data_IF_138656223275
#
_entry.id   IF_138656223275
#
_cell.length_a   1.000
_cell.length_b   1.000
_cell.length_c   1.000
_cell.angle_alpha   90.00
_cell.angle_beta   90.00
_cell.angle_gamma   90.00
#
_symmetry.space_group_name_H-M   'P 1'
#
loop_
_entity.id
_entity.type
_entity.pdbx_description
1 polymer ?
#
# COMPACT_ATOMS: atom_id res chain seq x y z
N UNK A 1 -59.47 9.58 19.62
CA UNK A 1 -60.20 8.82 19.70
C UNK A 1 -61.48 8.28 18.65
N UNK A 2 -61.70 7.38 18.42
CA UNK A 2 -61.15 5.84 19.12
C UNK A 2 -61.10 4.62 18.35
N UNK A 3 -60.66 3.39 18.23
CA UNK A 3 -60.43 2.08 19.39
C UNK A 3 -59.04 1.83 18.70
N UNK A 4 -58.73 0.65 19.32
CA UNK A 4 -58.40 -0.04 19.90
C UNK A 4 -57.84 -1.17 20.38
N UNK A 5 -57.07 -1.44 21.14
CA UNK A 5 -56.19 -3.24 20.93
C UNK A 5 -57.16 -3.79 21.74
N UNK A 6 -56.79 -4.94 22.57
CA UNK A 6 -55.13 -5.32 22.24
C UNK A 6 -54.98 -7.10 22.47
N UNK A 7 -53.80 -7.89 22.15
CA UNK A 7 -54.06 -9.48 22.33
C UNK A 7 -52.67 -9.71 23.41
N UNK A 8 -52.37 -10.08 24.43
CA UNK A 8 -51.12 -11.13 25.21
C UNK A 8 -51.33 -12.14 24.31
N UNK A 9 -49.96 -13.04 24.82
CA UNK A 9 -49.46 -14.05 24.64
C UNK A 9 -48.21 -14.26 25.26
N UNK A 10 -48.27 -14.95 26.44
CA UNK A 10 -46.98 -15.66 27.29
C UNK A 10 -46.43 -16.62 26.73
N UNK A 11 -45.22 -16.84 26.62
CA UNK A 11 -44.77 -18.47 26.58
C UNK A 11 -43.04 -18.65 27.02
N UNK A 12 -43.21 -19.14 27.84
CA UNK A 12 -41.90 -19.37 28.85
C UNK A 12 -40.90 -20.46 28.09
N UNK A 13 -39.81 -20.34 28.05
CA UNK A 13 -39.01 -21.30 27.92
C UNK A 13 -37.47 -21.20 28.54
N UNK A 14 -37.51 -22.35 28.49
CA UNK A 14 -36.04 -22.63 29.92
C UNK A 14 -34.87 -22.17 29.44
N UNK A 15 -33.74 -22.03 29.62
CA UNK A 15 -32.05 -22.33 29.19
C UNK A 15 -31.91 -23.77 29.51
N UNK A 16 -31.00 -24.62 29.01
CA UNK A 16 -30.65 -25.75 28.99
C UNK A 16 -29.33 -25.47 29.74
N UNK A 17 -29.14 -26.01 31.01
CA UNK A 17 -27.85 -26.44 31.61
C UNK A 17 -27.01 -27.49 31.07
N UNK A 18 -25.94 -26.37 30.62
CA UNK A 18 -24.57 -27.80 30.24
C UNK A 18 -23.51 -27.54 31.05
N UNK A 19 -23.68 -28.83 31.57
CA UNK A 19 -22.56 -29.66 32.16
C UNK A 19 -21.11 -28.87 31.94
N UNK A 20 -20.39 -27.88 32.52
CA UNK A 20 -18.89 -28.44 32.54
C UNK A 20 -18.24 -29.83 33.11
N UNK A 21 -17.04 -30.08 31.84
CA UNK A 21 -16.46 -31.31 32.20
C UNK A 21 -14.76 -30.70 32.10
N UNK A 22 -14.37 -31.15 33.23
CA UNK A 22 -12.96 -30.76 33.13
C UNK A 22 -12.31 -32.03 32.51
N UNK A 23 -10.60 -31.89 32.09
CA UNK A 23 -9.82 -32.88 31.98
C UNK A 23 -8.83 -33.25 33.08
N UNK A 24 -8.38 -34.36 33.34
CA UNK A 24 -7.97 -35.03 34.05
C UNK A 24 -6.35 -34.63 34.12
N UNK A 25 -5.41 -34.39 35.60
CA UNK A 25 -4.04 -34.35 35.23
C UNK A 25 -3.28 -35.66 35.30
N UNK A 26 -2.33 -35.35 35.02
CA UNK A 26 -0.56 -35.90 35.75
C UNK A 26 -0.18 -37.37 35.11
N UNK A 27 0.83 -38.32 34.95
CA UNK A 27 1.68 -37.11 36.01
C UNK A 27 3.39 -37.55 34.90
N UNK A 28 4.14 -36.09 35.63
CA UNK A 28 5.56 -36.37 35.78
C UNK A 28 6.21 -37.40 35.94
N UNK A 29 7.06 -38.14 35.48
CA UNK A 29 8.11 -39.26 36.00
C UNK A 29 9.85 -38.71 35.58
N UNK A 30 10.49 -39.09 36.84
CA UNK A 30 11.60 -38.62 36.74
C UNK A 30 12.43 -40.03 36.20
N UNK A 31 13.26 -40.37 35.40
CA UNK A 31 14.74 -41.28 35.21
C UNK A 31 15.53 -40.98 34.80
N UNK A 32 16.78 -40.98 35.21
CA UNK A 32 18.25 -40.71 34.53
C UNK A 32 18.94 -41.64 34.27
N UNK A 33 20.22 -41.82 33.37
CA UNK A 33 20.70 -42.23 32.53
C UNK A 33 21.49 -43.45 32.19
N UNK A 34 21.10 -44.44 31.03
CA UNK A 34 22.12 -45.58 30.40
C UNK A 34 23.43 -45.01 30.34
N UNK A 35 24.56 -45.47 30.68
CA UNK A 35 25.72 -44.97 30.05
C UNK A 35 25.68 -46.47 29.54
N UNK A 36 26.40 -46.86 28.83
CA UNK A 36 27.46 -47.74 27.64
C UNK A 36 27.46 -47.50 26.39
N UNK A 37 28.74 -48.09 25.40
CA UNK A 37 29.78 -48.38 25.82
C UNK A 37 30.81 -47.85 24.49
N UNK A 38 32.14 -47.51 24.97
CA UNK A 38 33.18 -47.23 23.88
C UNK A 38 33.15 -48.66 22.97
N UNK A 39 33.44 -48.49 21.68
CA UNK A 39 34.20 -49.35 20.49
C UNK A 39 34.43 -48.78 19.71
N UNK A 40 35.89 -48.64 19.14
CA UNK A 40 37.26 -48.03 18.41
C UNK A 40 36.80 -48.52 17.16
N UNK A 41 36.78 -47.29 16.29
CA UNK A 41 36.92 -47.51 14.73
C UNK A 41 37.74 -46.03 14.73
N UNK A 42 39.20 -46.08 13.58
CA UNK A 42 39.64 -45.12 13.38
C UNK A 42 39.07 -44.69 11.91
N UNK A 43 38.65 -43.16 12.04
CA UNK A 43 37.87 -42.84 10.55
C UNK A 43 38.41 -41.44 10.27
N UNK A 44 38.96 -40.95 9.58
CA UNK A 44 39.73 -39.79 8.87
C UNK A 44 38.93 -38.40 9.39
N UNK A 45 38.92 -37.56 10.21
CA UNK A 45 38.60 -36.51 10.47
C UNK A 45 37.89 -35.68 9.28
N UNK A 46 36.97 -35.09 8.89
CA UNK A 46 36.59 -34.27 8.06
C UNK A 46 36.04 -32.94 8.74
N UNK A 47 37.36 -32.11 8.53
CA UNK A 47 37.03 -30.48 9.27
C UNK A 47 36.43 -29.81 9.03
N UNK A 48 34.96 -30.13 9.50
CA UNK A 48 33.69 -29.20 8.84
C UNK A 48 33.68 -28.01 9.57
N UNK A 49 34.49 -27.26 9.27
CA UNK A 49 34.04 -25.20 9.50
C UNK A 49 32.86 -24.82 9.87
N UNK A 50 32.45 -25.03 10.73
CA UNK A 50 31.32 -24.73 11.27
C UNK A 50 31.31 -22.90 11.05
N UNK A 51 30.44 -22.93 9.70
CA UNK A 51 30.43 -21.07 9.81
C UNK A 51 29.14 -20.99 10.93
N UNK A 52 29.43 -20.11 11.72
CA UNK A 52 28.79 -19.87 13.04
C UNK A 52 28.38 -18.10 12.29
N UNK A 53 27.17 -18.30 11.77
CA UNK A 53 26.73 -17.30 11.45
C UNK A 53 25.81 -16.52 13.02
N UNK A 54 26.92 -16.06 13.48
CA UNK A 54 25.94 -15.23 14.13
C UNK A 54 25.69 -13.36 13.57
N UNK A 55 24.21 -13.90 13.82
CA UNK A 55 23.42 -12.80 13.34
C UNK A 55 23.60 -12.04 14.50
N UNK A 56 24.25 -10.82 14.86
CA UNK A 56 24.02 -9.76 16.27
C UNK A 56 22.72 -9.25 16.06
N UNK A 57 21.97 -9.17 16.86
CA UNK A 57 20.32 -8.70 17.16
C UNK A 57 21.42 -7.09 17.68
N UNK A 58 21.03 -6.38 16.60
CA UNK A 58 21.58 -5.01 16.85
C UNK A 58 20.51 -4.52 18.72
N UNK A 59 21.01 -3.98 19.25
CA UNK A 59 19.61 -3.91 20.29
C UNK A 59 18.88 -2.48 20.23
N UNK A 60 17.94 -2.34 20.47
CA UNK A 60 16.73 -0.98 20.10
C UNK A 60 17.39 0.11 20.27
N UNK A 61 18.80 0.13 21.36
CA UNK A 61 19.15 1.26 21.74
C UNK A 61 20.33 1.78 20.91
N UNK A 62 20.94 1.00 20.04
CA UNK A 62 22.10 0.64 19.06
C UNK A 62 21.58 1.25 18.08
N UNK A 63 20.74 0.49 17.67
CA UNK A 63 19.64 1.24 16.19
C UNK A 63 18.95 2.76 16.33
N UNK A 64 18.80 2.69 17.44
CA UNK A 64 18.01 4.24 18.08
C UNK A 64 19.13 5.49 17.81
N UNK A 65 20.32 5.05 18.61
CA UNK A 65 21.87 5.95 18.78
C UNK A 65 22.42 6.20 17.01
N UNK A 66 22.31 4.65 16.50
CA UNK A 66 22.60 4.88 15.24
C UNK A 66 21.86 6.13 14.32
N UNK A 67 20.42 5.94 14.18
CA UNK A 67 19.75 6.58 13.92
C UNK A 67 19.75 8.05 14.03
N UNK A 68 20.07 8.34 15.43
CA UNK A 68 20.21 10.02 16.03
C UNK A 68 21.58 10.58 15.35
N UNK A 69 22.45 9.62 15.47
CA UNK A 69 23.90 9.99 14.77
C UNK A 69 24.00 10.49 13.17
N UNK A 70 22.74 9.53 13.08
CA UNK A 70 22.73 9.99 11.27
C UNK A 70 21.74 11.12 11.34
N UNK A 71 21.42 11.43 11.67
CA UNK A 71 20.48 12.94 11.77
C UNK A 71 21.03 13.80 11.94
N UNK A 72 22.17 13.51 13.14
CA UNK A 72 23.47 14.55 13.34
C UNK A 72 24.23 15.04 12.62
N UNK A 73 24.48 13.90 11.79
CA UNK A 73 25.25 13.78 10.36
C UNK A 73 24.60 14.55 9.21
N UNK A 74 23.39 14.34 8.93
CA UNK A 74 22.55 14.99 8.26
C UNK A 74 22.29 16.89 8.66
N UNK A 75 22.01 16.90 9.81
CA UNK A 75 22.15 18.58 9.92
C UNK A 75 23.37 19.03 9.81
N UNK A 76 24.37 18.46 9.71
CA UNK A 76 25.91 19.17 9.16
C UNK A 76 26.10 19.48 7.70
N UNK A 77 25.57 18.57 6.92
CA UNK A 77 25.43 18.68 5.35
C UNK A 77 24.37 19.76 4.94
N UNK A 78 25.18 20.79 4.11
CA UNK A 78 24.87 21.88 3.56
C UNK A 78 23.83 20.89 2.30
N UNK A 79 22.26 20.59 2.38
CA UNK A 79 21.58 20.39 1.55
C UNK A 79 21.43 21.40 0.93
N UNK A 80 21.51 21.26 -0.54
CA UNK A 80 21.29 22.79 -1.78
C UNK A 80 19.62 22.13 -1.34
N UNK A 81 19.39 23.39 -0.90
CA UNK A 81 17.71 22.97 -1.00
C UNK A 81 17.28 23.15 -2.47
N UNK A 82 16.56 22.40 -2.77
CA UNK A 82 16.07 22.24 -4.54
C UNK A 82 14.65 23.30 -4.99
N UNK A 83 15.22 23.97 -5.90
CA UNK A 83 13.65 24.92 -6.25
C UNK A 83 12.23 24.07 -6.14
N UNK A 84 11.22 24.77 -5.26
CA UNK A 84 9.98 24.14 -5.38
C UNK A 84 9.29 23.63 -6.46
N UNK A 85 8.43 22.55 -6.36
CA UNK A 85 7.77 22.29 -7.31
C UNK A 85 7.11 23.16 -8.35
N UNK A 86 7.00 23.35 -9.87
CA UNK A 86 6.60 24.13 -10.45
C UNK A 86 5.36 23.20 -11.21
N UNK A 87 4.04 23.64 -11.48
CA UNK A 87 3.33 23.16 -12.63
C UNK A 87 3.88 23.51 -13.91
N UNK A 88 3.69 22.47 -14.84
CA UNK A 88 4.05 22.49 -16.12
C UNK A 88 2.83 22.57 -17.09
N UNK A 89 3.56 23.12 -18.27
CA UNK A 89 2.13 22.62 -18.96
C UNK A 89 1.45 21.20 -19.58
N UNK A 90 0.11 21.27 -18.66
CA UNK A 90 -0.78 20.52 -19.30
C UNK A 90 -1.23 19.55 -20.53
N UNK A 91 -0.97 18.53 -21.46
CA UNK A 91 -1.55 18.68 -22.63
C UNK A 91 -3.02 18.28 -22.39
N UNK A 92 -3.81 18.12 -23.71
CA UNK A 92 -5.06 17.75 -23.88
C UNK A 92 -5.14 16.02 -23.62
N UNK A 93 -6.50 15.99 -23.00
CA UNK A 93 -6.90 14.35 -22.74
C UNK A 93 -6.71 13.66 -23.66
N UNK A 94 -5.95 12.16 -23.60
CA UNK A 94 -5.85 11.41 -24.57
C UNK A 94 -6.69 10.71 -24.40
N UNK A 95 -7.41 10.09 -25.94
CA UNK A 95 -8.51 9.55 -26.49
C UNK A 95 -8.73 8.28 -26.45
N UNK A 96 -9.46 7.52 -25.52
CA UNK A 96 -9.99 6.21 -25.53
C UNK A 96 -10.27 5.32 -26.50
N UNK A 97 -10.55 4.19 -27.14
CA UNK A 97 -11.11 3.58 -28.44
C UNK A 97 -12.25 3.59 -28.18
N UNK A 98 -13.55 3.76 -28.53
CA UNK A 98 -14.85 3.27 -28.46
C UNK A 98 -15.45 2.09 -28.02
N UNK A 99 -14.51 1.15 -28.60
CA UNK A 99 -14.80 -0.86 -28.54
C UNK A 99 -14.18 -1.11 -26.87
N UNK A 100 -12.64 0.12 -25.81
CA UNK A 100 -12.95 -0.43 -25.13
C UNK A 100 -13.85 -0.10 -23.57
N UNK A 101 -14.33 -0.94 -22.78
CA UNK A 101 -15.33 -1.10 -22.07
C UNK A 101 -14.76 0.62 -21.19
N UNK A 102 -16.01 0.75 -21.01
CA UNK A 102 -15.75 2.18 -19.57
C UNK A 102 -16.45 2.50 -17.97
N UNK A 103 -15.79 2.58 -17.10
CA UNK A 103 -16.21 2.76 -16.01
C UNK A 103 -17.11 3.78 -15.62
N UNK A 104 -18.17 3.68 -14.96
CA UNK A 104 -20.02 4.68 -15.16
C UNK A 104 -19.92 6.12 -14.88
N UNK A 105 -18.42 6.26 -14.31
CA UNK A 105 -18.31 7.80 -14.21
C UNK A 105 -18.21 8.86 -15.24
N UNK A 106 -17.46 8.00 -16.40
CA UNK A 106 -16.76 8.57 -17.50
C UNK A 106 -17.72 9.35 -18.31
N UNK A 107 -17.76 10.87 -18.61
CA UNK A 107 -18.90 11.38 -19.20
C UNK A 107 -19.19 12.58 -17.74
N UNK A 108 -18.90 12.20 -16.88
CA UNK A 108 -18.84 13.33 -16.19
C UNK A 108 -17.63 13.79 -15.01
N UNK A 109 -17.91 15.01 -14.87
CA UNK A 109 -16.65 15.92 -14.23
C UNK A 109 -17.28 15.67 -12.96
N UNK A 110 -18.45 15.19 -11.91
CA UNK A 110 -18.35 15.16 -10.62
C UNK A 110 -17.65 14.03 -10.22
N UNK A 111 -16.80 14.19 -9.11
CA UNK A 111 -15.71 13.19 -8.32
C UNK A 111 -17.13 12.50 -7.48
N UNK A 112 -16.73 10.75 -8.05
CA UNK A 112 -17.95 10.33 -7.24
C UNK A 112 -18.16 9.67 -5.71
N UNK A 113 -18.83 9.84 -5.23
CA UNK A 113 -18.75 9.78 -3.35
C UNK A 113 -18.45 8.38 -3.37
N UNK A 114 -17.61 8.21 -2.36
CA UNK A 114 -16.64 6.35 -1.62
C UNK A 114 -17.96 5.81 -1.81
N UNK A 115 -18.26 4.54 -2.24
CA UNK A 115 -19.35 3.39 -2.70
C UNK A 115 -19.03 2.78 -0.64
N UNK A 116 -20.13 2.50 -0.42
CA UNK A 116 -20.49 2.05 0.78
C UNK A 116 -20.26 0.19 0.50
N UNK A 117 -20.38 0.33 -0.58
CA UNK A 117 -20.15 -1.34 -0.85
C UNK A 117 -18.83 -2.04 -1.24
N UNK A 118 -18.34 -3.15 0.19
CA UNK A 118 -17.82 -3.49 0.75
C UNK A 118 -17.26 -4.70 -0.44
N UNK A 119 -15.52 -4.56 -0.97
CA UNK A 119 -15.76 -5.32 -2.39
C UNK A 119 -15.29 -6.55 -2.20
N UNK A 120 -16.06 -7.44 -1.72
CA UNK A 120 -16.22 -8.98 -1.48
C UNK A 120 -16.47 -9.94 -2.79
N UNK A 121 -15.92 -10.92 -3.51
CA UNK A 121 -15.55 -11.63 -4.43
C UNK A 121 -15.77 -13.02 -4.28
N UNK A 122 -16.43 -13.50 -5.30
CA UNK A 122 -17.04 -15.17 -5.60
C UNK A 122 -15.74 -15.27 -6.52
N UNK A 123 -15.57 -16.53 -6.88
CA UNK A 123 -14.27 -17.28 -7.29
C UNK A 123 -14.26 -16.35 -8.90
N UNK A 124 -15.01 -16.11 -9.41
CA UNK A 124 -14.96 -15.48 -10.71
C UNK A 124 -14.57 -13.91 -11.02
N UNK A 125 -15.31 -13.02 -9.52
CA UNK A 125 -14.54 -12.07 -9.23
C UNK A 125 -13.15 -12.00 -9.05
N UNK A 126 -12.80 -12.97 -7.97
CA UNK A 126 -11.23 -13.52 -7.96
C UNK A 126 -10.49 -13.27 -9.13
N UNK A 127 -10.50 -13.92 -10.30
CA UNK A 127 -10.26 -14.60 -11.65
C UNK A 127 -10.43 -12.88 -12.08
N UNK A 128 -11.24 -12.30 -12.32
CA UNK A 128 -11.43 -11.09 -12.94
C UNK A 128 -10.41 -9.73 -12.14
N UNK A 129 -10.27 -9.59 -10.86
CA UNK A 129 -9.39 -8.80 -9.61
C UNK A 129 -8.41 -8.92 -9.99
N UNK A 130 -7.93 -10.47 -10.17
CA UNK A 130 -6.63 -10.68 -10.49
C UNK A 130 -5.93 -10.21 -11.75
N UNK A 131 -6.63 -10.73 -12.75
CA UNK A 131 -6.79 -10.26 -14.19
C UNK A 131 -5.95 -8.29 -14.24
N UNK A 132 -7.28 -7.45 -13.50
CA UNK A 132 -6.58 -6.30 -13.57
C UNK A 132 -6.08 -5.76 -12.58
N UNK A 133 -5.31 -6.66 -11.54
CA UNK A 133 -4.48 -6.29 -11.12
C UNK A 133 -2.94 -6.76 -11.70
N UNK A 134 -2.75 -7.60 -12.31
CA UNK A 134 -1.82 -7.86 -12.92
C UNK A 134 -1.10 -7.14 -14.06
N UNK A 135 -2.44 -6.54 -15.01
CA UNK A 135 -1.92 -5.57 -15.97
C UNK A 135 -2.07 -4.37 -15.50
N UNK A 136 -2.61 -3.56 -14.31
CA UNK A 136 -1.91 -2.54 -13.74
C UNK A 136 -0.44 -2.74 -12.83
N UNK A 137 -0.16 -3.70 -12.44
CA UNK A 137 1.29 -4.00 -12.28
C UNK A 137 2.31 -4.36 -13.57
N UNK A 138 2.27 -5.30 -14.32
CA UNK A 138 3.38 -4.58 -15.30
C UNK A 138 3.17 -3.16 -16.30
N UNK A 139 1.65 -2.53 -16.11
CA UNK A 139 1.95 -1.45 -16.64
C UNK A 139 2.66 -0.35 -15.58
N UNK A 140 2.70 -0.65 -14.33
CA UNK A 140 3.87 0.24 -13.91
C UNK A 140 4.91 -0.37 -13.80
N UNK A 141 5.27 -1.44 -14.08
CA UNK A 141 6.48 -1.64 -13.87
C UNK A 141 7.35 -0.98 -15.19
N UNK A 142 6.49 -1.16 -16.39
CA UNK A 142 7.07 -0.44 -17.40
C UNK A 142 7.41 1.08 -17.66
N UNK A 143 6.33 1.66 -16.64
CA UNK A 143 6.26 2.60 -16.41
C UNK A 143 7.81 3.38 -15.76
N UNK A 144 8.05 2.63 -15.01
CA UNK A 144 9.28 2.47 -14.13
C UNK A 144 10.16 2.33 -14.75
N UNK A 145 10.40 1.73 -16.00
CA UNK A 145 11.49 1.76 -17.21
C UNK A 145 12.00 3.18 -17.57
N UNK A 146 11.20 4.21 -17.67
CA UNK A 146 10.69 5.01 -18.71
C UNK A 146 11.66 6.27 -17.28
N UNK A 147 11.32 6.24 -16.10
CA UNK A 147 11.91 7.11 -15.27
C UNK A 147 12.87 7.10 -15.49
N UNK A 148 13.72 8.50 -16.10
CA UNK A 148 15.21 9.12 -15.91
C UNK A 148 15.44 10.28 -16.71
N UNK A 149 16.48 11.46 -16.01
CA UNK A 149 16.20 12.75 -16.47
C UNK A 149 15.55 12.87 -17.88
N UNK A 150 15.64 14.10 -17.91
CA UNK A 150 15.00 14.91 -19.65
C UNK A 150 13.69 14.15 -19.36
N UNK A 151 13.05 13.15 -19.45
CA UNK A 151 11.54 12.80 -19.68
C UNK A 151 10.34 13.12 -18.61
N UNK A 152 10.12 13.83 -19.53
CA UNK A 152 8.35 14.66 -19.29
C UNK A 152 7.35 13.42 -18.22
N UNK A 153 6.35 14.02 -17.26
CA UNK A 153 5.36 12.96 -16.60
C UNK A 153 4.78 12.62 -17.52
N UNK A 154 4.17 14.02 -18.72
CA UNK A 154 3.28 13.67 -19.55
C UNK A 154 3.80 12.56 -20.82
N UNK A 155 5.25 12.26 -20.86
CA UNK A 155 5.59 11.39 -21.94
C UNK A 155 5.40 9.90 -21.15
N UNK A 156 5.56 10.08 -19.88
CA UNK A 156 5.16 8.47 -18.91
C UNK A 156 3.72 7.91 -19.20
N UNK A 157 3.10 9.26 -19.10
CA UNK A 157 1.56 9.28 -19.67
C UNK A 157 1.11 8.72 -20.98
N UNK A 158 1.64 9.14 -21.68
CA UNK A 158 1.53 8.86 -22.79
C UNK A 158 1.65 7.39 -23.30
N UNK A 159 2.70 7.11 -22.74
CA UNK A 159 3.00 5.55 -22.88
C UNK A 159 2.42 4.21 -21.82
N UNK A 160 1.91 4.90 -20.50
CA UNK A 160 1.13 4.15 -20.25
C UNK A 160 -0.20 3.87 -20.46
N UNK A 161 -0.94 5.22 -21.02
CA UNK A 161 -2.17 5.26 -21.84
C UNK A 161 -1.85 4.47 -22.74
N UNK A 162 -1.07 4.59 -24.06
CA UNK A 162 -1.02 3.25 -24.85
C UNK A 162 -0.76 2.01 -24.75
N UNK A 163 -0.35 1.62 -23.52
CA UNK A 163 0.03 0.24 -22.98
C UNK A 163 -1.37 -0.19 -22.53
N UNK A 164 -1.96 0.80 -22.07
CA UNK A 164 -3.27 -0.03 -21.18
C UNK A 164 -4.47 0.20 -22.17
N UNK A 165 -4.20 0.97 -23.11
CA UNK A 165 -5.48 0.61 -24.07
C UNK A 165 -5.13 -0.26 -25.04
N UNK A 166 -3.70 -0.51 -25.39
CA UNK A 166 -3.38 -1.87 -26.15
C UNK A 166 -3.85 -3.09 -25.73
N UNK A 167 -4.16 -3.06 -24.19
CA UNK A 167 -4.39 -4.15 -23.34
C UNK A 167 -5.88 -4.47 -23.24
N UNK A 168 -6.79 -3.74 -24.48
CA UNK A 168 -8.01 -3.69 -24.14
C UNK A 168 -8.68 -2.77 -22.67
N UNK A 169 -7.91 -2.46 -21.82
CA UNK A 169 -8.21 -2.08 -20.73
C UNK A 169 -8.32 -0.15 -20.84
N UNK A 170 -9.37 -0.01 -19.79
CA UNK A 170 -9.71 1.85 -19.68
C UNK A 170 -8.61 2.23 -18.49
N UNK A 171 -7.83 3.36 -18.73
CA UNK A 171 -6.83 4.06 -17.47
C UNK A 171 -8.17 4.90 -16.89
N UNK A 172 -8.13 3.93 -15.36
CA UNK A 172 -9.24 5.02 -14.69
C UNK A 172 -8.87 5.97 -13.83
N UNK A 173 -8.13 6.63 -14.06
CA UNK A 173 -8.22 8.23 -13.31
C UNK A 173 -8.52 9.16 -14.65
N UNK A 174 -8.44 8.77 -16.07
CA UNK A 174 -8.49 9.34 -17.23
C UNK A 174 -10.37 9.71 -16.66
N UNK A 175 -10.55 11.47 -16.20
CA UNK A 175 -12.17 12.07 -16.26
C UNK A 175 -12.62 11.38 -15.23
N UNK A 176 -11.95 10.76 -13.96
CA UNK A 176 -12.87 10.06 -13.07
C UNK A 176 -12.63 11.71 -11.97
N UNK A 177 -13.59 12.35 -11.80
CA UNK A 177 -14.24 14.00 -11.11
C UNK A 177 -13.72 14.74 -11.87
N UNK A 178 -13.14 14.27 -12.98
CA UNK A 178 -12.74 15.50 -14.57
C UNK A 178 -11.25 15.22 -14.03
N UNK A 179 -10.46 14.76 -13.94
CA UNK A 179 -9.01 14.20 -13.39
C UNK A 179 -8.41 14.26 -15.00
N UNK A 180 -7.30 14.73 -15.71
CA UNK A 180 -7.09 14.93 -16.78
C UNK A 180 -6.48 14.18 -17.34
N UNK A 181 -5.78 12.83 -17.27
CA UNK A 181 -4.79 12.28 -17.16
C UNK A 181 -4.84 10.49 -17.05
N UNK A 182 -4.36 10.12 -17.66
CA UNK A 182 -4.29 8.52 -16.98
C UNK A 182 -3.60 7.93 -16.08
N UNK A 183 -3.00 8.53 -15.46
CA UNK A 183 -1.99 8.10 -14.53
C UNK A 183 -1.86 9.40 -13.65
N UNK A 184 -1.31 9.05 -12.13
CA UNK A 184 -0.95 10.01 -11.50
C UNK A 184 0.74 10.22 -11.88
N UNK A 185 1.20 11.31 -11.61
CA UNK A 185 2.77 11.75 -11.13
C UNK A 185 3.31 12.69 -10.39
N UNK A 186 3.64 12.05 -9.10
CA UNK A 186 3.89 12.65 -7.79
C UNK A 186 5.34 12.77 -7.34
N UNK A 187 5.97 13.69 -8.10
CA UNK A 187 7.50 14.25 -7.65
C UNK A 187 8.00 15.05 -6.54
N UNK A 188 8.53 14.58 -5.88
CA UNK A 188 9.09 15.02 -4.77
C UNK A 188 8.61 15.30 -3.35
N UNK A 189 8.40 16.76 -3.40
CA UNK A 189 7.40 16.99 -2.78
C UNK A 189 5.44 16.90 -2.94
N UNK A 190 5.70 16.52 -3.61
CA UNK A 190 4.21 15.87 -4.24
C UNK A 190 3.67 14.71 -3.32
N UNK A 191 2.69 14.70 -2.79
CA UNK A 191 2.36 13.32 -2.00
C UNK A 191 1.65 12.21 -3.17
N UNK A 192 1.26 13.06 -3.58
CA UNK A 192 -0.63 12.11 -4.72
C UNK A 192 -0.94 12.61 -5.61
N UNK A 193 -1.47 12.23 -6.48
CA UNK A 193 -2.65 12.97 -7.17
C UNK A 193 -1.58 13.85 -8.73
N UNK A 194 -0.45 14.41 -8.42
CA UNK A 194 -0.01 15.00 -9.29
C UNK A 194 0.01 14.97 -10.52
N UNK A 195 -0.77 16.04 -11.69
CA UNK A 195 -0.96 15.85 -13.07
C UNK A 195 0.32 15.54 -13.83
N UNK A 196 0.17 14.42 -14.89
CA UNK A 196 1.06 14.37 -15.97
C UNK A 196 1.41 16.05 -16.43
N UNK A 197 2.39 16.45 -16.96
CA UNK A 197 2.51 17.30 -17.41
C UNK A 197 4.16 17.98 -18.26
N UNK A 198 4.47 19.05 -18.52
CA UNK A 198 5.66 19.26 -19.19
C UNK A 198 7.13 19.35 -19.12
N UNK A 199 7.03 18.77 -16.86
CA UNK A 199 7.77 19.22 -16.27
C UNK A 199 8.88 17.62 -16.94
N UNK A 200 10.20 18.41 -16.99
CA UNK A 200 11.37 16.92 -17.16
C UNK A 200 11.44 16.56 -15.86
N UNK A 201 12.07 15.18 -15.68
CA UNK A 201 12.49 14.50 -14.51
C UNK A 201 14.10 15.34 -14.27
N UNK A 202 14.39 15.39 -13.23
CA UNK A 202 15.60 15.82 -12.78
C UNK A 202 16.58 14.89 -11.89
N UNK A 203 18.12 14.73 -12.57
CA UNK A 203 19.08 13.82 -11.36
C UNK A 203 18.84 14.30 -10.01
N UNK A 204 17.94 12.99 -9.57
CA UNK A 204 18.45 12.94 -7.93
C UNK A 204 16.66 13.32 -7.81
N UNK A 205 15.73 13.61 -8.47
CA UNK A 205 14.19 13.48 -8.47
C UNK A 205 13.58 12.05 -7.58
N UNK A 206 12.90 12.50 -7.11
CA UNK A 206 12.07 10.63 -6.84
C UNK A 206 10.82 11.44 -7.21
N UNK A 207 10.05 9.96 -7.69
CA UNK A 207 8.76 9.90 -8.69
C UNK A 207 7.81 9.06 -8.05
N UNK A 208 6.78 9.34 -7.63
CA UNK A 208 5.29 8.21 -7.36
C UNK A 208 4.87 7.95 -8.65
N UNK A 209 4.62 7.15 -9.01
CA UNK A 209 3.63 6.64 -10.51
C UNK A 209 2.37 6.05 -9.99
N UNK A 210 1.37 6.03 -10.15
CA UNK A 210 0.22 5.65 -9.53
C UNK A 210 -1.03 4.94 -10.81
N UNK A 211 -1.06 3.64 -10.91
CA UNK A 211 -1.65 3.51 -11.94
C UNK A 211 -2.95 2.30 -11.43
N UNK A 212 -3.89 2.86 -11.88
CA UNK A 212 -5.31 2.12 -11.96
C UNK A 212 -5.70 1.57 -13.64
N UNK A 213 -6.30 0.28 -13.84
CA UNK A 213 -6.45 -0.17 -14.80
C UNK A 213 -7.90 -0.31 -15.03
N UNK A 214 -8.97 -0.62 -15.62
CA UNK A 214 -10.41 -1.11 -15.82
C UNK A 214 -10.45 -1.75 -16.76
N UNK A 215 -10.36 -3.17 -16.43
CA UNK A 215 -10.28 -4.29 -17.22
C UNK A 215 -11.91 -5.56 -16.84
N UNK A 216 -12.34 -5.94 -17.87
CA UNK A 216 -13.40 -6.96 -17.55
C UNK A 216 -14.29 -6.49 -16.52
N UNK A 217 -14.46 -5.31 -16.35
CA UNK A 217 -15.72 -4.80 -15.14
C UNK A 217 -15.33 -4.08 -13.83
N UNK A 218 -13.77 -4.54 -13.57
CA UNK A 218 -13.09 -4.20 -12.66
C UNK A 218 -11.70 -3.46 -12.56
N UNK A 219 -11.16 -2.78 -11.28
CA UNK A 219 -10.53 -2.03 -11.14
C UNK A 219 -9.26 -2.59 -10.17
N UNK A 220 -7.78 -2.21 -10.90
CA UNK A 220 -6.97 -3.18 -10.08
C UNK A 220 -5.78 -1.67 -9.93
N UNK A 221 -5.54 -1.80 -8.76
CA UNK A 221 -4.69 -0.40 -8.31
C UNK A 221 -3.31 -0.85 -7.74
N UNK A 222 -2.40 0.19 -7.72
CA UNK A 222 -0.93 -0.19 -7.32
C UNK A 222 -0.02 1.08 -7.63
N UNK A 223 0.64 1.69 -7.07
CA UNK A 223 1.84 2.91 -7.28
C UNK A 223 2.94 2.50 -6.77
N UNK A 224 3.89 2.81 -7.21
CA UNK A 224 5.50 2.58 -6.75
C UNK A 224 6.05 4.03 -6.99
N UNK A 225 6.87 4.53 -5.87
CA UNK A 225 7.97 5.71 -6.01
C UNK A 225 9.60 4.91 -6.62
N UNK A 226 9.82 5.71 -7.65
CA UNK A 226 10.93 5.52 -8.46
C UNK A 226 12.43 6.47 -8.08
N UNK A 227 13.39 5.78 -8.07
CA UNK A 227 14.65 6.56 -8.15
C UNK A 227 15.08 7.27 -9.70
N UNK A 228 14.83 8.17 -9.88
CA UNK A 228 15.54 9.20 -10.85
C UNK A 228 17.27 9.80 -11.15
N UNK A 229 17.92 8.69 -11.17
CA UNK A 229 18.86 9.01 -11.62
C UNK A 229 19.78 9.20 -9.91
N UNK A 230 20.25 10.08 -9.89
CA UNK A 230 21.72 9.68 -8.66
C UNK A 230 21.10 10.50 -7.40
N UNK A 231 19.44 9.76 -6.85
CA UNK A 231 18.91 10.25 -5.56
C UNK A 231 20.23 10.04 -4.35
N UNK A 232 20.36 11.37 -3.46
CA UNK A 232 21.13 11.27 -2.42
C UNK A 232 20.20 10.12 -0.94
N UNK A 233 21.25 9.78 -0.38
CA UNK A 233 20.85 8.63 0.77
C UNK A 233 19.78 8.91 1.82
N UNK A 234 19.95 10.23 2.10
CA UNK A 234 18.36 10.20 2.94
C UNK A 234 16.68 10.24 2.01
N UNK A 235 16.73 10.95 1.05
CA UNK A 235 15.54 10.38 0.15
C UNK A 235 15.57 9.04 -0.31
N UNK A 236 16.60 8.26 -0.66
CA UNK A 236 16.73 6.59 -0.98
C UNK A 236 15.91 5.96 0.17
N UNK A 237 16.23 6.69 1.49
CA UNK A 237 16.02 6.30 2.58
C UNK A 237 13.90 6.03 2.91
N UNK A 238 13.66 7.34 2.50
CA UNK A 238 12.26 8.01 2.64
C UNK A 238 11.85 6.17 1.70
N UNK A 239 12.40 6.67 0.33
CA UNK A 239 11.12 5.80 -0.26
C UNK A 239 11.39 4.05 0.38
N UNK A 240 12.65 3.57 0.14
CA UNK A 240 12.82 2.34 1.28
C UNK A 240 11.62 2.03 2.62
N UNK A 241 11.84 3.09 3.39
CA UNK A 241 11.47 2.99 4.74
C UNK A 241 9.44 3.00 4.27
N UNK A 242 9.36 3.61 3.27
CA UNK A 242 7.67 3.56 2.44
C UNK A 242 7.14 2.20 2.36
N UNK A 243 8.28 1.69 1.42
CA UNK A 243 8.23 0.36 1.08
C UNK A 243 7.86 -0.43 2.49
N UNK A 244 8.84 -0.32 3.03
CA UNK A 244 8.98 -1.20 4.30
C UNK A 244 7.96 -1.17 5.07
N UNK A 245 7.16 -0.14 5.13
CA UNK A 245 5.80 0.47 5.65
C UNK A 245 4.65 -0.65 4.94
N UNK A 246 4.45 -0.27 3.90
CA UNK A 246 3.54 -1.16 3.44
C UNK A 246 3.39 -2.77 3.77
N UNK A 247 4.69 -3.04 3.18
CA UNK A 247 4.93 -4.57 3.27
C UNK A 247 5.06 -4.76 4.93
N UNK A 248 4.61 -4.61 6.15
CA UNK A 248 4.61 -4.58 7.16
C UNK A 248 3.13 -4.61 7.34
N UNK A 249 2.45 -3.71 7.15
CA UNK A 249 1.01 -3.44 7.26
C UNK A 249 0.13 -4.48 6.03
N UNK A 250 0.56 -5.06 5.26
CA UNK A 250 0.12 -6.15 4.68
C UNK A 250 0.22 -7.59 5.17
N UNK A 251 1.26 -7.72 6.17
CA UNK A 251 1.69 -8.78 6.95
C UNK A 251 0.86 -9.01 8.04
N UNK A 252 -0.03 -7.81 8.38
CA UNK A 252 -1.03 -8.60 9.25
C UNK A 252 -2.49 -8.35 8.87
N UNK A 253 -2.12 -8.43 7.70
CA UNK A 253 -3.43 -9.04 7.08
C UNK A 253 -4.35 -10.26 6.79
N UNK A 254 -5.23 -10.41 7.49
CA UNK A 254 -5.92 -11.98 6.93
C UNK A 254 -7.68 -11.72 8.08
N UNK A 255 -8.33 -12.90 7.54
CA UNK A 255 -9.50 -12.71 8.08
C UNK A 255 -9.65 -12.44 9.44
N UNK A 256 -11.12 -11.87 9.94
CA UNK A 256 -11.02 -11.25 11.51
C UNK A 256 -9.76 -10.42 11.85
N UNK A 257 -8.90 -10.10 11.48
CA UNK A 257 -7.83 -8.97 11.87
C UNK A 257 -8.12 -7.72 11.63
N UNK A 258 -8.38 -6.78 12.15
CA UNK A 258 -8.81 -5.20 12.88
C UNK A 258 -8.05 -3.99 11.81
N UNK A 259 -8.85 -3.43 11.21
CA UNK A 259 -7.93 -2.58 10.05
C UNK A 259 -7.26 -1.52 10.83
N UNK A 260 -7.41 -1.28 12.11
CA UNK A 260 -6.46 -0.17 12.91
C UNK A 260 -5.20 -0.74 13.09
N UNK A 261 -4.62 -2.31 12.71
CA UNK A 261 -3.58 -3.18 12.72
C UNK A 261 -2.63 -2.69 11.76
N UNK A 262 -3.47 -2.16 10.34
CA UNK A 262 -2.61 -1.33 9.33
C UNK A 262 -2.07 -0.35 9.83
N UNK A 263 -2.60 0.82 10.68
CA UNK A 263 -2.10 1.95 10.73
C UNK A 263 -0.88 1.39 11.88
N UNK A 264 -1.72 1.33 12.89
CA UNK A 264 -0.39 0.69 14.25
C UNK A 264 0.72 0.42 13.02
N UNK A 265 1.16 -0.25 12.02
CA UNK A 265 2.28 -0.86 12.19
C UNK A 265 3.19 -0.10 10.95
N UNK A 266 2.64 0.77 10.61
CA UNK A 266 2.87 1.52 9.58
C UNK A 266 3.83 3.04 10.77
N UNK A 267 2.47 3.31 11.40
CA UNK A 267 3.51 4.57 12.84
C UNK A 267 4.67 3.83 13.01
N UNK A 268 4.55 2.60 13.92
CA UNK A 268 5.22 1.59 14.90
C UNK A 268 6.78 1.26 13.83
N UNK A 269 7.07 1.76 12.35
CA UNK A 269 7.85 2.02 11.96
C UNK A 269 8.40 3.17 11.25
N UNK A 270 7.51 4.20 10.76
CA UNK A 270 7.99 5.42 10.42
C UNK A 270 8.15 6.32 11.43
N UNK A 271 7.84 6.27 12.61
CA UNK A 271 8.37 6.92 14.03
C UNK A 271 9.68 6.50 14.09
N UNK A 272 10.26 5.48 13.90
CA UNK A 272 11.59 5.39 14.20
C UNK A 272 12.86 6.14 12.98
N UNK A 273 11.99 6.26 12.22
CA UNK A 273 13.20 6.83 11.38
C UNK A 273 12.91 8.35 11.41
N UNK A 274 11.42 8.86 11.81
CA UNK A 274 11.14 10.46 11.65
C UNK A 274 10.50 10.89 10.79
N UNK A 275 9.54 10.49 10.20
CA UNK A 275 8.99 10.26 9.05
C UNK A 275 7.73 10.46 9.25
N UNK A 276 7.02 11.45 8.88
CA UNK A 276 5.68 12.11 9.20
C UNK A 276 4.86 11.13 8.16
N UNK A 277 3.18 10.45 8.89
CA UNK A 277 2.41 9.51 8.14
C UNK A 277 1.36 10.55 7.78
N UNK A 278 1.06 10.68 6.44
CA UNK A 278 -0.32 11.09 6.10
C UNK A 278 -1.60 10.62 6.30
N UNK A 279 -2.13 11.51 7.17
CA UNK A 279 -3.46 11.20 7.62
C UNK A 279 -4.78 11.54 6.58
N UNK A 280 -4.61 12.54 5.85
CA UNK A 280 -5.45 13.10 4.89
C UNK A 280 -5.93 11.73 3.87
N UNK A 281 -4.78 10.88 3.23
CA UNK A 281 -5.27 9.83 2.13
C UNK A 281 -4.90 8.86 2.57
N UNK A 282 -5.92 8.08 2.07
CA UNK A 282 -6.63 6.12 3.38
C UNK A 282 -6.63 5.55 2.01
N UNK A 283 -6.02 4.19 2.30
CA UNK A 283 -6.38 3.19 1.22
C UNK A 283 -8.03 3.26 1.34
N UNK A 284 -8.44 2.16 0.31
CA UNK A 284 -9.85 1.97 -0.22
C UNK A 284 -10.17 0.60 -0.60
N UNK A 285 -11.38 0.21 -0.52
CA UNK A 285 -12.02 -0.88 -1.24
C UNK A 285 -12.03 -0.65 -2.92
N UNK A 286 -11.55 -1.51 -3.06
CA UNK A 286 -11.46 -1.74 -4.63
C UNK A 286 -11.55 -3.00 -5.81
N UNK A 287 -12.09 -2.55 -6.89
CA UNK A 287 -13.35 -3.69 -7.21
C UNK A 287 -13.75 -3.46 -8.36
N UNK A 288 -15.02 -3.68 -8.63
CA UNK A 288 -16.14 -3.50 -9.50
C UNK A 288 -16.42 -1.64 -9.28
N UNK A 289 -16.27 -1.23 -8.09
CA UNK A 289 -16.11 0.28 -7.52
C UNK A 289 -14.57 0.45 -7.53
N UNK A 290 -14.13 1.58 -8.33
CA UNK A 290 -13.12 2.24 -8.02
C UNK A 290 -12.42 2.47 -6.23
N UNK A 291 -13.54 3.46 -5.94
CA UNK A 291 -13.12 3.86 -4.40
C UNK A 291 -14.45 3.10 -3.54
N UNK A 292 -14.06 2.41 -2.55
CA UNK A 292 -14.93 1.85 -1.97
C UNK A 292 -14.93 2.04 -0.20
N UNK A 293 -15.62 1.62 0.55
CA UNK A 293 -15.05 0.83 1.61
C UNK A 293 -14.51 -0.64 1.28
N UNK A 294 -13.61 -0.69 2.46
CA UNK A 294 -13.52 -0.23 3.72
C UNK A 294 -12.36 1.10 3.63
N UNK A 295 -12.83 2.07 4.30
CA UNK A 295 -11.82 3.45 4.76
C UNK A 295 -10.47 2.66 5.32
N UNK A 296 -9.08 2.36 4.44
CA UNK A 296 -7.61 2.51 5.50
C UNK A 296 -7.48 3.01 5.78
N UNK A 297 -6.98 3.60 6.98
CA UNK A 297 -6.30 4.52 7.78
C UNK A 297 -4.80 3.73 8.00
N UNK A 298 -3.58 5.06 7.50
CA UNK A 298 -2.21 4.93 7.38
C UNK A 298 -1.42 4.84 8.40
N UNK A 299 -2.22 5.83 9.16
CA UNK A 299 -1.83 6.25 10.54
C UNK A 299 -2.70 5.57 11.82
N UNK A 300 -1.33 5.69 13.27
CA UNK A 300 -1.90 5.18 14.33
C UNK A 300 -3.56 5.41 14.48
N UNK A 301 -4.54 4.45 14.26
CA UNK A 301 -6.17 5.30 15.02
C UNK A 301 -6.90 4.05 15.63
N UNK A 302 -7.86 4.21 16.55
CA UNK A 302 -8.99 2.97 16.32
C UNK A 302 -9.73 3.04 16.58
N UNK A 303 -9.82 2.83 14.86
CA UNK A 303 -11.33 2.48 14.54
C UNK A 303 -11.68 1.74 14.14
N UNK A 304 -13.07 1.00 14.81
CA UNK A 304 -13.27 -0.34 14.45
C UNK A 304 -13.67 -0.98 12.95
N UNK A 305 -13.84 -2.02 13.07
CA UNK A 305 -13.98 -2.82 11.68
C UNK A 305 -12.75 -3.87 12.03
N UNK A 306 -13.15 -4.90 10.72
CA UNK A 306 -12.26 -6.28 10.67
C UNK A 306 -12.31 -6.49 9.49
N UNK A 307 -11.34 -7.49 8.51
CA UNK A 307 -11.09 -7.49 7.41
C UNK A 307 -11.94 -9.03 7.42
N UNK A 308 -12.65 -9.20 6.10
CA UNK A 308 -13.54 -10.17 5.87
C UNK A 308 -12.62 -11.32 4.55
N UNK A 309 -12.44 -12.53 4.46
CA UNK A 309 -12.05 -13.15 3.39
C UNK A 309 -12.77 -13.18 1.86
N UNK A 310 -11.97 -12.89 1.12
CA UNK A 310 -12.63 -12.53 -0.01
C UNK A 310 -12.58 -10.87 -0.45
N UNK A 311 -12.34 -9.94 0.39
CA UNK A 311 -12.30 -8.64 0.32
C UNK A 311 -11.25 -8.48 -0.33
N UNK A 312 -11.24 -7.14 -0.80
CA UNK A 312 -10.06 -6.42 -2.06
C UNK A 312 -10.66 -4.99 -1.35
N UNK A 313 -8.51 -4.79 -0.97
CA UNK A 313 -8.61 -2.93 -0.70
C UNK A 313 -7.38 -2.55 -0.84
N UNK A 314 -6.80 -1.55 -1.12
CA UNK A 314 -5.24 -0.94 -1.35
C UNK A 314 -5.10 -0.56 0.18
N UNK A 315 -3.44 -0.57 0.32
CA UNK A 315 -2.59 0.02 1.23
C UNK A 315 -1.69 1.00 0.92
N UNK A 316 -1.70 2.05 0.53
CA UNK A 316 -0.63 3.14 0.25
C UNK A 316 -0.73 4.07 0.98
N UNK A 317 0.11 3.88 2.19
CA UNK A 317 1.11 5.03 2.91
C UNK A 317 1.63 6.15 1.91
N UNK A 318 1.54 7.30 2.39
CA UNK A 318 2.19 8.15 2.06
C UNK A 318 3.04 8.81 3.39
N UNK A 319 4.56 8.81 3.43
CA UNK A 319 5.46 9.55 4.40
C UNK A 319 6.20 10.94 3.50
N UNK A 320 6.40 10.97 4.90
CA UNK A 320 6.86 12.71 4.28
C UNK A 320 8.07 12.92 5.31
N UNK A 321 9.38 13.38 4.92
CA UNK A 321 10.33 13.68 5.49
C UNK A 321 9.84 14.98 6.50
N UNK A 322 9.48 15.45 6.65
CA UNK A 322 9.20 17.11 7.46
C UNK A 322 7.72 16.66 7.94
N UNK A 323 6.89 18.15 7.21
CA UNK A 323 5.51 17.76 7.67
C UNK A 323 4.61 16.72 7.42
N UNK A 324 3.15 16.74 8.33
CA UNK A 324 2.06 15.82 7.24
C UNK A 324 1.53 17.27 6.60
N UNK A 325 1.62 18.40 7.11
CA UNK A 325 0.30 19.36 6.37
C UNK A 325 0.44 19.64 4.71
N UNK A 326 -0.41 19.74 4.31
CA UNK A 326 -0.78 19.36 2.97
C UNK A 326 -1.37 20.98 2.43
N UNK A 327 -0.59 21.54 1.01
CA UNK A 327 -1.50 22.53 -0.11
C UNK A 327 -2.01 21.70 -1.13
N UNK A 328 -3.09 21.98 -1.84
CA UNK A 328 -3.86 21.38 -3.05
C UNK A 328 -3.40 22.55 -3.83
N UNK A 329 -3.26 22.20 -4.94
CA UNK A 329 -2.76 23.51 -6.09
C UNK A 329 -4.11 23.92 -6.99
N UNK A 330 -4.19 24.72 -7.92
CA UNK A 330 -5.53 25.16 -8.42
C UNK A 330 -6.01 24.73 -9.59
N UNK A 331 -5.35 23.41 -9.76
CA UNK A 331 -6.03 22.58 -10.74
C UNK A 331 -6.93 21.63 -9.90
N UNK A 332 -6.77 21.56 -8.54
CA UNK A 332 -7.94 21.03 -7.68
C UNK A 332 -7.57 19.66 -7.00
N UNK A 333 -6.31 18.90 -7.45
CA UNK A 333 -5.70 17.46 -7.61
C UNK A 333 -4.26 16.96 -7.34
N UNK A 334 -3.34 17.92 -7.68
CA UNK A 334 -1.90 17.87 -7.44
C UNK A 334 -1.83 18.30 -5.57
N UNK A 335 -1.64 17.36 -4.82
CA UNK A 335 -1.34 17.54 -3.37
C UNK A 335 0.39 17.96 -3.16
N UNK A 336 0.71 18.41 -2.09
CA UNK A 336 2.14 19.52 -1.73
C UNK A 336 2.04 18.94 -0.19
N UNK A 337 3.38 18.96 -0.01
CA UNK A 337 4.00 19.08 1.39
C UNK A 337 3.89 20.64 1.62
N UNK A 338 3.06 20.84 2.69
CA UNK A 338 3.33 22.67 2.72
C UNK A 338 4.96 23.04 3.35
N UNK A 339 5.72 22.42 3.97
CA UNK A 339 7.20 22.48 3.70
C UNK A 339 8.08 22.18 2.82
N UNK A 340 7.64 21.61 1.85
CA UNK A 340 8.56 21.64 0.65
C UNK A 340 9.60 20.30 0.69
N UNK A 341 9.04 19.88 1.98
CA UNK A 341 9.94 18.22 2.27
C UNK A 341 9.30 17.39 1.64
N UNK A 342 9.87 16.41 1.21
CA UNK A 342 10.05 15.13 -0.10
C UNK A 342 8.97 14.63 0.72
N UNK A 343 8.17 13.41 -0.35
CA UNK A 343 6.98 12.84 0.32
C UNK A 343 7.55 11.54 -1.07
N UNK A 344 6.93 9.96 -0.21
CA UNK A 344 6.81 9.19 -1.38
C UNK A 344 5.46 8.02 -0.50
N UNK A 345 5.45 7.43 -1.44
CA UNK A 345 4.28 5.96 -1.24
C UNK A 345 4.38 4.98 -2.07
N UNK A 346 3.81 3.96 -1.82
CA UNK A 346 4.19 2.80 -2.18
C UNK A 346 2.45 2.02 -2.12
N UNK A 347 2.23 1.23 -2.92
CA UNK A 347 0.94 0.37 -2.78
C UNK A 347 0.51 -0.87 -3.39
N UNK A 348 -0.43 -1.46 -3.20
CA UNK A 348 -0.83 -2.25 -3.44
C UNK A 348 -2.39 -2.66 -3.27
N UNK A 349 -3.63 -2.67 -4.23
CA UNK A 349 -4.24 -4.24 -3.98
C UNK A 349 -3.81 -5.09 -3.34
N UNK A 350 -4.77 -5.61 -2.49
CA UNK A 350 -4.78 -7.13 -1.71
C UNK A 350 -5.83 -7.52 -1.68
N UNK A 351 -6.17 -9.27 -1.57
CA UNK A 351 -7.28 -10.08 -1.19
C UNK A 351 -6.46 -10.81 -0.29
N UNK A 352 -7.55 -10.51 0.77
CA UNK A 352 -8.10 -10.95 1.97
C UNK A 352 -8.12 -12.29 1.94
N UNK A 353 -7.30 -13.36 2.60
CA UNK A 353 -7.79 -14.57 2.96
C UNK A 353 -7.96 -15.41 4.07
N UNK A 354 -7.97 -16.48 4.50
CA UNK A 354 -8.31 -16.74 5.80
C UNK A 354 -7.15 -17.11 6.75
N UNK A 355 -5.78 -16.99 6.08
CA UNK A 355 -4.27 -17.16 6.44
C UNK A 355 -3.63 -16.01 6.98
N UNK A 356 -3.87 -15.40 5.34
CA UNK A 356 -2.98 -13.96 5.19
C UNK A 356 -3.75 -13.26 3.80
N UNK A 357 -3.24 -12.37 3.36
CA UNK A 357 -3.36 -11.63 2.30
C UNK A 357 -2.64 -12.24 0.90
N UNK A 358 -2.96 -11.87 -0.24
CA UNK A 358 -2.71 -12.42 -1.25
C UNK A 358 -2.27 -10.84 -1.86
N UNK A 359 -0.72 -10.53 -2.23
CA UNK A 359 -0.78 -9.31 -2.84
C UNK A 359 -0.86 -9.26 -4.28
N UNK A 360 -1.99 -8.83 -4.98
CA UNK A 360 -2.43 -8.89 -6.43
C UNK A 360 -1.57 -8.75 -7.35
N UNK A 361 -1.17 -7.10 -6.86
CA UNK A 361 -0.45 -6.26 -8.15
C UNK A 361 0.96 -6.89 -8.01
N UNK A 362 0.86 -7.61 -7.57
CA UNK A 362 3.24 -7.80 -7.42
C UNK A 362 3.54 -8.63 -8.84
N UNK A 363 3.61 -7.69 -9.73
CA UNK A 363 4.75 -8.54 -10.93
C UNK A 363 5.98 -9.21 -10.36
N UNK A 364 6.30 -10.06 -11.04
CA UNK A 364 7.53 -10.97 -10.80
C UNK A 364 7.60 -10.92 -12.45
N UNK A 365 9.15 -10.85 -12.60
CA UNK A 365 9.87 -10.90 -13.91
C UNK A 365 10.95 -12.72 -13.82
#
# INVERSE_FOLDING_TARGET
MPLGGPFSGSGLAAPLSASLRAPPERPFLFGQPLRTSFSSGQGKSLVYKRVVIKSRKLSGLEEAMRIRRLRELQSSVKVRKRPPLRRGKVSAPLLVPEHVPRPPYVGSNLLPEISSEYQVHDDEGIIRMKAACELAARVLDFAGTLVRPSVTTNEIDKAVHEMIVKAGAYPSPLGYGGFPKSVCTSVNECMCHGIPDSRQLQDGDIINIDVTVYLNGYHGDTSKTFLCGNVDEPTKRLVKVTEECMERAISVCKDGASFKKIGKKISDHAERFGYGVVERFVGHGVGKVFHSEPIILHHRNDNPGFMIEGQTFTIEPILTMGSIECITWDDGWTTLTADGSSAAQFEHTILITRMGAEVLTKYKV
#
